data_IF_086555603709
#
_entry.id   IF_086555603709
#
_cell.length_a   1.000
_cell.length_b   1.000
_cell.length_c   1.000
_cell.angle_alpha   90.00
_cell.angle_beta   90.00
_cell.angle_gamma   90.00
#
_symmetry.space_group_name_H-M   'P 1'
#
loop_
_entity.id
_entity.type
_entity.pdbx_description
1 polymer ?
#
# COMPACT_ATOMS: atom_id res chain seq x y z
N UNK A 1 -9.82 47.60 -3.65
CA UNK A 1 -9.31 46.91 -4.19
C UNK A 1 -9.31 45.96 -2.20
N UNK A 2 -9.91 44.58 -2.70
CA UNK A 2 -11.27 44.47 -2.10
C UNK A 2 -10.90 43.63 -1.32
N UNK A 3 -11.82 43.53 -0.27
CA UNK A 3 -11.47 42.94 0.98
C UNK A 3 -11.44 41.28 1.01
N UNK A 4 -12.69 40.83 0.36
CA UNK A 4 -12.80 39.96 -0.40
C UNK A 4 -11.57 38.82 -0.88
N UNK A 5 -10.70 39.53 -1.50
CA UNK A 5 -9.50 38.44 -1.79
C UNK A 5 -7.91 38.87 -0.48
N UNK A 6 -8.57 39.25 0.35
CA UNK A 6 -7.67 39.69 1.41
C UNK A 6 -8.43 38.40 2.64
N UNK A 7 -9.75 38.01 2.52
CA UNK A 7 -10.35 36.99 3.47
C UNK A 7 -9.98 35.59 2.56
N UNK A 8 -10.15 35.75 1.12
CA UNK A 8 -9.54 34.22 0.62
C UNK A 8 -8.12 33.92 1.19
N UNK A 9 -7.05 35.21 1.07
CA UNK A 9 -5.73 34.60 1.17
C UNK A 9 -5.46 34.24 3.19
N UNK A 10 -6.75 34.44 3.26
CA UNK A 10 -6.42 34.68 5.24
C UNK A 10 -7.16 32.89 5.26
N UNK A 11 -8.12 32.64 4.92
CA UNK A 11 -8.27 31.14 4.58
C UNK A 11 -8.11 30.21 3.83
N UNK A 12 -6.90 30.33 2.67
CA UNK A 12 -6.22 29.38 2.69
C UNK A 12 -4.81 29.49 3.44
N UNK A 13 -4.35 30.17 3.89
CA UNK A 13 -3.04 30.52 4.79
C UNK A 13 -3.76 29.39 6.07
N UNK A 14 -5.28 29.85 6.99
CA UNK A 14 -5.72 29.41 8.15
C UNK A 14 -5.72 27.37 7.42
N UNK A 15 -6.41 27.30 6.05
CA UNK A 15 -6.18 25.88 5.92
C UNK A 15 -4.47 25.12 5.68
N UNK A 16 -4.24 25.98 5.11
CA UNK A 16 -2.43 25.59 5.09
C UNK A 16 -1.75 25.12 6.53
N UNK A 17 -2.64 26.10 7.39
CA UNK A 17 -2.06 25.58 8.74
C UNK A 17 -2.72 24.82 9.84
N UNK A 18 -4.18 24.69 9.96
CA UNK A 18 -5.23 23.97 10.14
C UNK A 18 -5.29 22.49 9.78
N UNK A 19 -4.89 22.30 8.69
CA UNK A 19 -4.92 20.88 8.43
C UNK A 19 -3.81 20.19 9.14
N UNK A 20 -3.26 19.14 9.37
CA UNK A 20 -2.51 18.86 9.81
C UNK A 20 -1.91 18.27 9.13
N UNK A 21 -0.37 19.01 8.87
CA UNK A 21 0.19 18.82 7.55
C UNK A 21 0.78 16.66 7.78
N UNK A 22 0.07 16.46 6.62
CA UNK A 22 -0.12 15.21 6.63
C UNK A 22 1.82 14.70 6.54
N UNK A 23 2.30 13.83 7.62
CA UNK A 23 3.10 13.74 7.35
C UNK A 23 3.58 13.02 6.64
N UNK A 24 3.64 13.15 4.98
CA UNK A 24 3.90 11.84 3.75
C UNK A 24 5.08 10.95 4.44
N UNK A 25 6.23 11.18 4.75
CA UNK A 25 7.53 10.38 5.50
C UNK A 25 6.70 9.49 6.33
N UNK A 26 6.08 10.00 7.28
CA UNK A 26 5.53 8.75 8.07
C UNK A 26 4.30 8.12 7.54
N UNK A 27 3.88 8.12 6.54
CA UNK A 27 2.72 7.57 5.94
C UNK A 27 3.71 6.18 4.92
N UNK A 28 4.34 6.89 4.41
CA UNK A 28 5.22 6.11 3.47
C UNK A 28 5.69 5.20 4.36
N UNK A 29 6.43 5.21 5.71
CA UNK A 29 6.90 4.47 6.79
C UNK A 29 6.05 3.53 6.82
N UNK A 30 5.32 3.64 7.75
CA UNK A 30 4.04 3.36 7.77
C UNK A 30 3.68 1.96 6.66
N UNK A 31 3.80 2.18 5.26
CA UNK A 31 3.34 1.49 4.31
C UNK A 31 4.27 0.44 3.84
N UNK A 32 5.81 1.12 4.37
CA UNK A 32 6.98 -0.09 3.95
C UNK A 32 7.38 -0.42 4.79
N UNK A 33 7.14 -0.52 5.86
CA UNK A 33 7.12 -1.73 7.11
C UNK A 33 6.12 -2.68 7.32
N UNK A 34 5.19 -2.31 6.48
CA UNK A 34 4.00 -3.27 6.81
C UNK A 34 4.38 -4.66 5.94
N UNK A 35 4.61 -5.53 7.04
CA UNK A 35 4.69 -7.41 6.37
C UNK A 35 3.10 -7.58 7.11
N UNK A 36 3.74 -9.12 5.67
CA UNK A 36 2.01 -9.78 6.14
C UNK A 36 2.08 -10.84 7.58
N UNK A 37 0.99 -10.40 8.44
CA UNK A 37 0.84 -11.00 10.17
C UNK A 37 0.90 -12.69 9.71
N UNK A 38 1.09 -13.38 10.93
CA UNK A 38 0.97 -15.12 10.83
C UNK A 38 -0.54 -15.38 10.08
N UNK A 39 -1.24 -15.14 10.85
CA UNK A 39 -2.54 -15.48 10.96
C UNK A 39 -3.65 -14.40 9.91
N UNK A 40 -2.74 -13.83 9.01
CA UNK A 40 -3.37 -12.93 7.89
C UNK A 40 -3.48 -13.63 6.42
N UNK A 41 -4.67 -13.38 5.93
CA UNK A 41 -4.56 -13.80 4.39
C UNK A 41 -4.08 -13.07 3.62
N UNK A 42 -3.58 -13.85 2.22
CA UNK A 42 -2.95 -12.25 1.56
C UNK A 42 -4.15 -11.44 0.94
N UNK A 43 -5.34 -11.81 0.72
CA UNK A 43 -6.20 -11.19 0.16
C UNK A 43 -6.74 -10.04 1.84
N UNK A 44 -6.54 -10.03 3.01
CA UNK A 44 -6.71 -9.41 3.81
C UNK A 44 -5.09 -8.34 4.14
N UNK A 45 -3.89 -8.64 3.46
CA UNK A 45 -2.68 -8.13 3.87
C UNK A 45 -2.89 -6.89 2.47
N UNK A 46 -2.94 -7.16 1.35
CA UNK A 46 -2.93 -6.69 0.52
C UNK A 46 -4.12 -5.70 0.38
N UNK A 47 -5.21 -5.67 1.24
CA UNK A 47 -6.81 -4.66 1.12
C UNK A 47 -6.05 -3.36 2.92
N UNK A 48 -5.16 -3.71 3.33
CA UNK A 48 -4.88 -3.38 4.16
C UNK A 48 -3.57 -2.65 3.61
N UNK A 49 -2.74 -3.05 2.74
CA UNK A 49 -1.91 -2.10 2.09
C UNK A 49 -2.25 -1.39 1.00
N UNK A 50 -3.42 -1.69 0.20
CA UNK A 50 -4.46 -0.09 -0.42
C UNK A 50 -4.39 0.56 0.75
N UNK A 51 -5.41 0.52 1.92
CA UNK A 51 -5.72 0.96 3.02
C UNK A 51 -4.76 2.17 2.96
N UNK A 52 -3.26 2.06 3.18
CA UNK A 52 -2.46 2.71 3.74
C UNK A 52 -1.80 3.95 2.45
N UNK A 53 -1.67 2.98 1.23
CA UNK A 53 -1.36 3.56 0.24
C UNK A 53 -2.07 4.88 -0.12
N UNK A 54 -3.07 5.21 0.24
CA UNK A 54 -4.05 6.33 -0.04
C UNK A 54 -3.54 7.69 0.85
N UNK A 55 -2.90 7.42 1.85
CA UNK A 55 -2.04 8.49 2.54
C UNK A 55 -0.65 8.65 2.08
N UNK A 56 -0.30 8.06 0.99
CA UNK A 56 0.90 8.07 0.79
C UNK A 56 1.11 8.90 -0.37
N UNK A 57 0.70 9.35 -0.73
CA UNK A 57 0.67 10.26 -2.44
C UNK A 57 1.43 9.73 -3.61
N UNK A 58 1.63 8.33 -3.86
CA UNK A 58 2.07 7.76 -4.77
C UNK A 58 1.77 8.06 -6.34
N UNK A 59 0.76 8.04 -6.18
CA UNK A 59 0.00 8.76 -7.72
C UNK A 59 0.28 7.67 -8.67
N UNK A 60 0.85 7.62 -10.19
CA UNK A 60 0.35 6.73 -10.87
C UNK A 60 1.31 5.41 -10.18
N UNK A 61 2.16 5.18 -9.57
CA UNK A 61 2.91 3.91 -8.83
C UNK A 61 2.02 3.41 -8.02
N UNK A 62 0.97 3.64 -7.31
CA UNK A 62 0.50 3.24 -6.60
C UNK A 62 0.50 1.32 -6.47
N UNK A 63 -0.33 1.30 -7.59
CA UNK A 63 0.00 -0.70 -8.04
C UNK A 63 0.79 -1.21 -7.96
N UNK A 64 2.00 -0.40 -8.37
CA UNK A 64 3.79 -1.15 -8.67
C UNK A 64 4.37 -1.05 -7.09
N UNK A 65 4.01 -0.05 -6.32
CA UNK A 65 4.88 0.08 -5.00
C UNK A 65 3.59 -1.17 -4.23
N UNK A 66 2.61 -1.11 -4.40
CA UNK A 66 1.91 -2.13 -3.41
C UNK A 66 2.10 -3.27 -3.83
N UNK A 67 2.19 -4.10 -5.20
CA UNK A 67 3.21 -5.46 -5.91
C UNK A 67 4.66 -5.21 -5.27
N UNK A 68 5.27 -4.69 -5.23
CA UNK A 68 6.53 -4.22 -4.71
C UNK A 68 6.55 -4.32 -3.40
N UNK A 69 5.88 -3.80 -2.54
CA UNK A 69 5.67 -4.31 -0.66
C UNK A 69 4.98 -5.78 -0.82
N UNK A 70 4.01 -6.36 -1.38
CA UNK A 70 3.55 -7.76 -1.31
C UNK A 70 4.15 -8.40 -1.40
N UNK A 71 5.26 -8.07 -2.48
CA UNK A 71 6.62 -9.12 -2.91
C UNK A 71 7.26 -9.23 -1.73
N UNK A 72 7.74 -7.96 -0.95
CA UNK A 72 8.64 -7.68 0.03
C UNK A 72 8.44 -8.14 1.46
N UNK A 73 6.62 -7.74 1.73
CA UNK A 73 6.18 -8.58 3.10
C UNK A 73 5.77 -9.64 3.17
N UNK A 74 5.42 -10.31 2.23
CA UNK A 74 4.61 -11.83 2.04
C UNK A 74 6.13 -12.78 3.07
N UNK A 75 4.97 -13.25 3.72
CA UNK A 75 5.40 -14.42 4.91
C UNK A 75 6.21 -15.41 4.77
N UNK A 76 5.55 -15.77 3.27
CA UNK A 76 6.14 -17.19 3.12
C UNK A 76 7.09 -16.89 2.28
N UNK A 77 8.34 -17.38 2.17
CA UNK A 77 9.59 -17.45 1.50
C UNK A 77 9.49 -18.31 -0.06
N UNK A 78 8.62 -19.29 0.22
CA UNK A 78 8.64 -19.94 -1.54
C UNK A 78 7.71 -19.03 -1.80
N UNK A 79 6.12 -18.37 -1.75
CA UNK A 79 5.46 -17.46 -2.46
C UNK A 79 6.43 -16.38 -2.74
N UNK A 80 7.52 -15.73 -2.40
CA UNK A 80 8.49 -14.71 -2.58
C UNK A 80 9.22 -14.74 -3.77
N UNK A 81 9.73 -16.39 -3.50
CA UNK A 81 10.37 -17.07 -4.42
C UNK A 81 10.11 -17.33 -5.94
N UNK A 82 8.47 -17.98 -6.01
CA UNK A 82 8.09 -17.38 -6.96
C UNK A 82 7.58 -16.55 -7.38
N UNK A 83 7.35 -15.56 -6.64
CA UNK A 83 6.80 -13.87 -7.47
C UNK A 83 7.90 -13.00 -7.74
N UNK A 84 9.27 -13.83 -7.39
CA UNK A 84 10.66 -13.31 -8.08
C UNK A 84 10.84 -13.91 -8.81
N UNK A 85 10.29 -15.16 -9.83
CA UNK A 85 10.87 -15.46 -10.88
C UNK A 85 10.13 -15.21 -11.90
N UNK A 86 9.30 -14.10 -11.87
CA UNK A 86 8.23 -13.43 -13.39
C UNK A 86 9.03 -12.07 -13.15
N UNK A 87 9.62 -11.68 -14.05
CA UNK A 87 9.31 -10.21 -15.02
C UNK A 87 8.01 -9.68 -15.09
N UNK A 88 8.19 -8.40 -14.73
CA UNK A 88 6.83 -7.34 -15.70
C UNK A 88 5.92 -7.59 -14.90
N UNK A 89 5.16 -8.16 -13.94
CA UNK A 89 4.12 -8.82 -13.51
C UNK A 89 3.50 -8.00 -13.22
N UNK A 90 1.89 -7.80 -13.02
CA UNK A 90 1.00 -6.97 -12.96
C UNK A 90 0.52 -6.84 -11.06
N UNK A 91 0.01 -6.44 -9.86
CA UNK A 91 -0.45 -6.57 -8.87
C UNK A 91 -1.55 -7.50 -8.82
N UNK A 92 -2.11 -8.20 -10.15
CA UNK A 92 -3.28 -8.89 -10.27
C UNK A 92 -2.24 -10.11 -10.51
N UNK A 93 -1.35 -10.37 -11.58
CA UNK A 93 -0.83 -11.50 -11.54
C UNK A 93 0.11 -12.14 -9.94
N UNK A 94 0.04 -11.29 -9.17
CA UNK A 94 1.29 -11.60 -8.07
C UNK A 94 0.66 -12.08 -7.04
N UNK A 95 -1.03 -11.22 -6.93
CA UNK A 95 -2.08 -11.54 -6.05
C UNK A 95 -2.38 -13.10 -6.52
N UNK A 96 -2.85 -13.46 -7.85
CA UNK A 96 -3.26 -14.81 -8.52
C UNK A 96 -1.84 -15.88 -7.97
N UNK A 97 -0.75 -15.60 -7.77
CA UNK A 97 0.10 -16.58 -7.46
C UNK A 97 -0.36 -16.85 -5.99
N UNK A 98 0.02 -15.52 -5.20
CA UNK A 98 -0.02 -16.08 -3.74
C UNK A 98 -1.11 -16.80 -2.96
N UNK A 99 -2.49 -16.45 -4.05
CA UNK A 99 -3.78 -16.82 -3.77
C UNK A 99 -3.53 -18.61 -3.78
N UNK A 100 -3.23 -18.41 -5.12
CA UNK A 100 -2.56 -20.17 -5.45
C UNK A 100 -1.82 -21.17 -4.29
N UNK A 101 -0.69 -20.57 -3.72
CA UNK A 101 0.03 -21.03 -2.84
C UNK A 101 -0.51 -21.12 -1.40
N UNK A 102 -1.73 -19.85 -1.02
CA UNK A 102 -1.99 -20.00 0.28
C UNK A 102 -3.50 -21.14 0.13
N UNK A 103 -4.09 -21.42 -1.15
CA UNK A 103 -5.36 -22.56 -1.27
C UNK A 103 -4.30 -23.80 -1.40
N UNK A 104 -3.53 -23.84 -1.99
CA UNK A 104 -2.45 -25.43 -1.94
C UNK A 104 -2.15 -25.46 -0.73
N UNK A 105 -1.71 -24.74 -0.10
CA UNK A 105 -1.27 -24.96 1.38
C UNK A 105 -2.30 -24.96 2.52
N UNK A 106 -3.33 -24.42 2.31
CA UNK A 106 -4.64 -24.87 2.93
C UNK A 106 -5.06 -26.17 2.83
N UNK A 107 -4.85 -27.04 1.58
CA UNK A 107 -5.23 -28.20 1.46
C UNK A 107 -4.38 -29.06 1.95
N UNK A 108 -3.33 -28.86 1.89
CA UNK A 108 -2.09 -30.17 2.58
C UNK A 108 -2.00 -30.02 3.90
N UNK A 109 -3.49 -29.01 5.17
CA UNK A 109 -3.12 -29.29 6.63
C UNK A 109 -4.54 -29.88 7.08
N UNK A 110 -5.44 -30.26 5.77
CA UNK A 110 -6.11 -30.76 6.03
C UNK A 110 -5.75 -32.69 5.30
#
# INVERSE_FOLDING_TARGET
PNDATKLSKLLDKFEEYCIPRKNITWERHVFNTRNQQPDETVDQYVTELRSKAKTCEFGALTESLIRDRLVGGIISDKTRSCLLKKADQTLKDALDICRADEAASTQLKQ
#
